data_IF_472855587300
#
_entry.id   IF_472855587300
#
_cell.length_a   1.000
_cell.length_b   1.000
_cell.length_c   1.000
_cell.angle_alpha   90.00
_cell.angle_beta   90.00
_cell.angle_gamma   90.00
#
_symmetry.space_group_name_H-M   'P 1'
#
loop_
_entity.id
_entity.type
_entity.pdbx_description
1 polymer ?
#
# COMPACT_ATOMS: atom_id res chain seq x y z
N UNK A 1 20.71 -0.07 -1.79
CA UNK A 1 20.11 0.16 -3.08
C UNK A 1 18.51 0.44 -2.54
N UNK A 2 18.04 1.53 -2.25
CA UNK A 2 16.60 2.22 -2.08
C UNK A 2 16.26 1.68 -3.20
N UNK A 3 14.81 1.31 -2.91
CA UNK A 3 13.57 0.98 -3.66
C UNK A 3 12.53 1.55 -3.06
N UNK A 4 11.89 1.76 -3.81
CA UNK A 4 10.52 2.82 -4.07
C UNK A 4 9.47 1.98 -4.48
N UNK A 5 7.68 2.32 -3.84
CA UNK A 5 7.00 1.24 -4.42
C UNK A 5 5.83 2.40 -4.62
N UNK A 6 4.71 2.11 -5.74
CA UNK A 6 3.58 2.75 -5.88
C UNK A 6 2.82 1.65 -5.62
N UNK A 7 1.60 1.18 -4.96
CA UNK A 7 0.66 0.71 -4.70
C UNK A 7 -0.78 1.78 -5.05
N UNK A 8 -1.75 1.74 -6.35
CA UNK A 8 -2.76 2.29 -6.61
C UNK A 8 -3.94 0.94 -6.49
N UNK A 9 -4.97 1.84 -5.70
CA UNK A 9 -6.17 0.78 -5.90
C UNK A 9 -7.54 2.14 -6.05
N UNK A 10 -8.13 1.63 -7.23
CA UNK A 10 -9.62 1.87 -7.25
C UNK A 10 -10.36 1.43 -6.65
N UNK A 11 -11.19 2.11 -5.31
CA UNK A 11 -11.78 1.61 -4.42
C UNK A 11 -13.36 1.91 -4.79
N UNK A 12 -13.79 0.72 -4.85
CA UNK A 12 -15.88 0.93 -4.92
C UNK A 12 -15.90 2.12 -3.78
N UNK A 13 -17.12 2.85 -4.11
CA UNK A 13 -17.55 4.07 -3.59
C UNK A 13 -18.49 3.20 -1.82
N UNK A 14 -19.36 2.21 -2.34
CA UNK A 14 -19.47 1.18 -0.98
C UNK A 14 -18.60 0.20 -0.09
N UNK A 15 -17.58 0.67 -0.29
CA UNK A 15 -16.23 -0.46 0.38
C UNK A 15 -15.28 0.78 0.72
N UNK A 16 -15.13 1.94 0.90
CA UNK A 16 -14.18 3.06 1.47
C UNK A 16 -13.95 3.29 1.91
N UNK A 17 -15.12 2.74 3.45
CA UNK A 17 -14.94 2.78 5.09
C UNK A 17 -13.99 1.79 5.16
N UNK A 18 -14.57 0.02 4.61
CA UNK A 18 -13.42 -1.01 5.00
C UNK A 18 -12.17 -0.87 4.52
N UNK A 19 -12.02 0.08 3.53
CA UNK A 19 -10.33 0.42 2.41
C UNK A 19 -9.98 0.81 3.46
N UNK A 20 -10.02 2.05 3.97
CA UNK A 20 -9.90 3.10 4.75
C UNK A 20 -9.17 2.51 6.00
N UNK A 21 -10.11 2.07 6.82
CA UNK A 21 -9.75 0.99 7.81
C UNK A 21 -8.52 0.03 8.35
N UNK A 22 -8.65 -0.59 6.83
CA UNK A 22 -7.57 -1.36 6.83
C UNK A 22 -6.11 -0.64 6.15
N UNK A 23 -6.47 0.09 5.63
CA UNK A 23 -5.05 0.87 4.69
C UNK A 23 -4.43 1.36 5.64
N UNK A 24 -4.93 2.43 6.77
CA UNK A 24 -4.81 3.07 8.04
C UNK A 24 -4.05 2.47 8.56
N UNK A 25 -4.92 1.37 9.44
CA UNK A 25 -3.78 -0.24 10.13
C UNK A 25 -2.55 -0.47 9.39
N UNK A 26 -2.86 -0.57 8.13
CA UNK A 26 -0.91 -1.30 7.95
C UNK A 26 -0.10 -0.23 7.75
N UNK A 27 -0.53 1.11 7.27
CA UNK A 27 0.43 2.19 7.80
C UNK A 27 1.02 2.20 8.73
N UNK A 28 0.57 2.43 10.25
CA UNK A 28 0.77 2.30 10.89
C UNK A 28 1.53 0.87 11.66
N UNK A 29 0.90 0.03 11.45
CA UNK A 29 1.98 -1.55 11.13
C UNK A 29 3.22 -0.88 10.70
N UNK A 30 3.09 -1.02 9.65
CA UNK A 30 4.17 -0.59 8.66
C UNK A 30 5.61 0.66 9.66
N UNK A 31 5.02 1.31 9.38
CA UNK A 31 5.57 2.51 9.94
C UNK A 31 6.43 2.17 11.60
N UNK A 32 5.73 1.04 12.50
CA UNK A 32 5.76 1.08 13.79
C UNK A 32 7.32 -0.23 13.86
N UNK A 33 6.82 -1.03 12.77
CA UNK A 33 7.53 -2.37 12.99
C UNK A 33 8.09 -2.93 11.68
N UNK A 34 8.74 -2.35 10.62
CA UNK A 34 9.40 -3.07 9.78
C UNK A 34 10.32 -2.77 9.82
N UNK A 35 11.42 -3.14 9.32
CA UNK A 35 12.71 -2.70 9.64
C UNK A 35 12.86 -2.17 8.11
N UNK A 36 13.88 -0.96 7.67
CA UNK A 36 14.29 -0.41 6.58
C UNK A 36 13.20 0.27 5.90
N UNK A 37 12.07 0.51 6.68
CA UNK A 37 11.08 1.10 5.98
C UNK A 37 11.38 2.73 6.38
N UNK A 38 11.40 3.60 5.20
CA UNK A 38 12.50 5.06 5.09
C UNK A 38 11.24 5.57 4.74
N UNK A 39 9.90 5.13 4.20
CA UNK A 39 8.63 6.10 4.14
C UNK A 39 7.87 4.84 3.59
N UNK A 40 5.85 5.40 4.21
CA UNK A 40 5.20 4.52 4.06
C UNK A 40 3.87 5.24 4.23
N UNK A 41 3.03 5.53 3.53
CA UNK A 41 2.14 6.64 3.40
C UNK A 41 0.96 6.42 2.57
N UNK A 42 -0.72 6.54 2.80
CA UNK A 42 -1.78 6.64 2.14
C UNK A 42 -1.98 8.28 1.40
N UNK A 43 -1.84 8.06 0.50
CA UNK A 43 -2.44 9.11 -0.57
C UNK A 43 -3.74 8.59 -1.18
N UNK A 44 -4.55 10.26 -1.38
CA UNK A 44 -5.53 10.37 -2.20
C UNK A 44 -5.22 11.14 -3.06
N UNK A 45 -5.74 10.63 -4.51
CA UNK A 45 -5.89 11.32 -6.14
C UNK A 45 -6.32 12.71 -5.65
N UNK A 46 -6.63 13.88 -5.62
CA UNK A 46 -6.93 14.83 -5.68
C UNK A 46 -8.24 15.27 -7.14
N UNK A 47 -7.73 14.38 -7.87
CA UNK A 47 -8.37 14.40 -9.10
C UNK A 47 -9.87 13.48 -9.17
N UNK A 48 -9.65 12.19 -8.16
CA UNK A 48 -10.29 11.41 -7.93
C UNK A 48 -10.31 10.28 -6.81
N UNK A 49 -11.30 11.17 -5.28
CA UNK A 49 -11.31 10.28 -4.33
C UNK A 49 -11.42 9.22 -3.97
N UNK A 50 -11.53 8.07 -5.47
CA UNK A 50 -11.66 6.77 -4.79
C UNK A 50 -10.36 6.02 -5.71
N UNK A 51 -9.80 6.73 -5.90
CA UNK A 51 -8.13 6.58 -5.98
C UNK A 51 -7.52 6.42 -5.44
N UNK A 52 -6.89 5.30 -4.58
CA UNK A 52 -6.08 5.83 -3.56
C UNK A 52 -4.69 4.94 -3.24
N UNK A 53 -3.66 5.77 -3.46
CA UNK A 53 -2.30 5.11 -3.14
C UNK A 53 -1.28 4.89 -2.29
N UNK A 54 -0.43 3.84 -1.99
CA UNK A 54 0.82 4.10 -1.30
C UNK A 54 1.48 4.15 -1.80
N UNK A 55 2.52 5.30 -1.29
CA UNK A 55 3.87 5.10 -1.59
C UNK A 55 4.72 4.56 -0.51
N UNK A 56 5.79 4.27 -1.05
CA UNK A 56 6.68 3.73 -0.34
C UNK A 56 7.58 3.82 -0.43
N UNK A 57 8.93 3.89 0.28
CA UNK A 57 10.11 3.50 0.16
C UNK A 57 11.10 2.78 1.41
N UNK A 58 11.97 1.63 0.56
CA UNK A 58 12.59 0.87 1.07
C UNK A 58 14.32 1.35 1.48
N UNK A 59 14.83 0.85 2.57
CA UNK A 59 16.34 0.30 2.02
C UNK A 59 17.00 0.12 1.37
N UNK A 60 16.27 -1.09 0.85
CA UNK A 60 16.38 -2.39 0.23
C UNK A 60 15.55 -3.25 -0.38
N UNK A 61 15.76 -3.85 -1.61
CA UNK A 61 14.82 -4.93 -1.69
C UNK A 61 14.37 -6.26 -0.79
N UNK A 62 15.58 -6.43 0.16
CA UNK A 62 15.15 -7.56 1.15
C UNK A 62 14.45 -6.76 2.16
N UNK A 63 14.13 -5.83 2.73
CA UNK A 63 13.40 -4.71 3.42
C UNK A 63 12.11 -4.73 2.73
N UNK A 64 12.06 -4.63 1.55
CA UNK A 64 10.80 -4.56 0.93
C UNK A 64 10.03 -6.35 0.80
N UNK A 65 10.51 -7.19 0.88
CA UNK A 65 10.65 -8.95 0.70
C UNK A 65 9.93 -9.26 2.15
N UNK A 66 11.08 -8.97 3.24
CA UNK A 66 10.15 -9.01 4.70
C UNK A 66 9.03 -8.21 5.04
N UNK A 67 8.87 -7.06 4.73
CA UNK A 67 7.55 -6.58 4.85
C UNK A 67 6.31 -7.17 4.03
N UNK A 68 6.49 -7.50 2.98
CA UNK A 68 5.53 -8.87 2.15
C UNK A 68 4.88 -9.65 2.95
N UNK A 69 5.92 -10.56 3.39
CA UNK A 69 6.21 -11.98 4.07
C UNK A 69 5.72 -11.41 5.94
N UNK A 70 5.33 -10.19 5.65
CA UNK A 70 5.17 -9.31 7.20
C UNK A 70 3.61 -10.32 7.92
N UNK A 71 3.29 -9.98 8.73
CA UNK A 71 1.59 -11.03 9.63
C UNK A 71 0.98 -9.61 9.29
N UNK A 72 0.90 -8.34 9.66
CA UNK A 72 0.28 -7.05 9.37
C UNK A 72 -0.38 -7.05 7.73
N UNK A 73 1.14 -7.36 6.81
CA UNK A 73 0.81 -7.28 5.27
C UNK A 73 -0.29 -8.22 5.07
N UNK A 74 -0.20 -9.47 5.16
CA UNK A 74 -0.71 -10.86 5.43
C UNK A 74 -2.01 -10.42 5.53
N UNK A 75 -2.41 -10.37 6.57
CA UNK A 75 -3.30 -9.62 7.05
C UNK A 75 -4.36 -9.07 6.75
N UNK A 76 -3.71 -7.32 6.23
CA UNK A 76 -4.53 -6.56 5.73
C UNK A 76 -4.40 -5.98 4.33
N UNK A 77 -3.53 -6.68 3.69
CA UNK A 77 -3.38 -5.77 2.46
C UNK A 77 -4.81 -6.97 1.74
N UNK A 78 -5.00 -7.79 2.08
CA UNK A 78 -6.07 -8.72 1.32
C UNK A 78 -7.50 -8.03 0.91
N UNK A 79 -7.67 -6.60 2.11
CA UNK A 79 -8.78 -5.97 2.22
C UNK A 79 -9.00 -5.05 1.07
N UNK A 80 -7.50 -4.88 0.68
CA UNK A 80 -7.16 -3.70 -0.93
C UNK A 80 -8.00 -4.08 -2.25
N UNK A 81 -7.58 -5.58 -2.21
CA UNK A 81 -8.23 -6.28 -3.47
C UNK A 81 -9.71 -6.61 -3.04
N UNK A 82 -10.43 -6.97 -2.33
CA UNK A 82 -11.90 -7.15 -1.98
C UNK A 82 -12.87 -5.41 -1.97
N UNK A 83 -11.71 -4.37 -1.83
CA UNK A 83 -12.31 -3.33 -1.69
C UNK A 83 -12.27 -2.60 -3.25
N UNK A 84 -11.64 -3.64 -4.25
CA UNK A 84 -11.30 -2.65 -5.36
C UNK A 84 -12.28 -3.00 -6.02
N UNK A 85 -12.17 -1.65 -6.89
CA UNK A 85 -13.62 -1.64 -8.34
C UNK A 85 -12.86 -2.45 -9.37
N UNK A 86 -13.86 -3.89 -9.63
CA UNK A 86 -13.59 -5.00 -10.72
C UNK A 86 -13.53 -4.48 -12.05
N UNK A 87 -13.79 -3.17 -12.39
CA UNK A 87 -13.59 -2.81 -13.73
C UNK A 87 -12.16 -1.89 -13.64
N UNK A 88 -10.96 -1.51 -12.80
CA UNK A 88 -10.05 -0.82 -12.58
C UNK A 88 -9.22 -1.48 -11.65
N UNK A 89 -8.30 -2.71 -12.24
CA UNK A 89 -7.50 -3.91 -11.01
C UNK A 89 -6.14 -2.73 -10.64
N UNK A 90 -6.07 -3.12 -9.14
CA UNK A 90 -5.07 -2.20 -8.81
C UNK A 90 -3.84 -2.91 -9.20
N UNK A 91 -2.81 -1.74 -9.24
CA UNK A 91 -1.28 -2.07 -9.65
C UNK A 91 -0.08 -2.04 -8.29
N UNK A 92 0.74 -2.90 -8.57
CA UNK A 92 2.22 -2.40 -7.84
C UNK A 92 3.15 -2.02 -8.54
N UNK A 93 4.15 -1.15 -8.50
CA UNK A 93 4.77 -0.75 -9.36
C UNK A 93 6.00 -0.83 -8.03
N UNK A 94 7.19 -1.44 -8.49
CA UNK A 94 8.43 -1.53 -7.98
C UNK A 94 9.76 -0.79 -8.71
N UNK A 95 10.26 0.61 -8.03
CA UNK A 95 11.19 1.47 -8.64
C UNK A 95 12.27 1.11 -7.74
N UNK A 96 13.18 1.36 -9.05
CA UNK A 96 14.94 1.45 -8.54
C UNK A 96 15.37 2.74 -9.46
N UNK A 97 16.85 2.87 -8.35
CA UNK A 97 17.19 4.35 -9.58
C UNK A 97 17.45 4.01 -10.62
N UNK A 98 17.10 4.99 -11.33
CA UNK A 98 17.59 4.68 -12.68
C UNK A 98 19.79 5.05 -12.94
#
# INVERSE_FOLDING_TARGET
MTVKVVADTWVRADAIDDFMAAATELVAETTAKDEGCLAYGLWRDSADPMHLTVLEEWADQDCLNKHAASEHFQRLFPAFGAAGDPAKPGTVTVYEAA
#
